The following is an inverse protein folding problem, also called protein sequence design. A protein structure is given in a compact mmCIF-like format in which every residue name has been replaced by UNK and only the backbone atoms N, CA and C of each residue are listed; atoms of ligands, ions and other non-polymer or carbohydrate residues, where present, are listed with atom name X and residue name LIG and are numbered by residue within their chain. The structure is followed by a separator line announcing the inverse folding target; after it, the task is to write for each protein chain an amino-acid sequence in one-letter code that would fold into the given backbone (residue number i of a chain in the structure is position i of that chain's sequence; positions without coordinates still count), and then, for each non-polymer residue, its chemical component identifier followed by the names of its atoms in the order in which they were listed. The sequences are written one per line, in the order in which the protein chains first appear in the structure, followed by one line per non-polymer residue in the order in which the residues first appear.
data_IF_834823698338
#
_entry.id   IF_834823698338
#
_cell.length_a   1.000
_cell.length_b   1.000
_cell.length_c   1.000
_cell.angle_alpha   90.00
_cell.angle_beta   90.00
_cell.angle_gamma   90.00
#
_symmetry.space_group_name_H-M   'P 1'
#
loop_
_entity.id
_entity.type
_entity.pdbx_description
1 polymer ?
#
# COMPACT_ATOMS: atom_id res chain seq x y z
N UNK A 1 -45.42 -19.42 60.63
CA UNK A 1 -44.85 -19.71 59.27
C UNK A 1 -44.32 -18.44 58.69
N UNK A 2 -42.86 -18.43 58.64
CA UNK A 2 -42.26 -17.32 57.93
C UNK A 2 -42.60 -17.09 56.62
N UNK A 3 -43.62 -16.28 56.35
CA UNK A 3 -43.92 -15.58 54.68
C UNK A 3 -43.21 -15.00 53.73
N UNK A 4 -43.10 -16.01 52.73
CA UNK A 4 -41.10 -16.07 52.14
C UNK A 4 -41.99 -15.04 50.45
N UNK A 5 -43.05 -14.78 50.79
CA UNK A 5 -43.40 -13.98 49.47
C UNK A 5 -42.68 -13.06 48.91
N UNK A 6 -42.29 -11.58 50.45
CA UNK A 6 -41.80 -10.22 50.28
C UNK A 6 -40.57 -9.80 50.52
N UNK A 7 -39.67 -10.94 49.40
CA UNK A 7 -38.15 -10.31 48.88
C UNK A 7 -38.98 -9.71 47.93
N UNK A 8 -38.47 -7.76 48.28
CA UNK A 8 -38.39 -6.97 47.73
C UNK A 8 -37.58 -7.05 46.55
N UNK A 9 -37.88 -6.82 45.51
CA UNK A 9 -36.50 -7.33 44.24
C UNK A 9 -36.03 -6.09 44.50
N UNK A 10 -35.07 -5.28 45.09
CA UNK A 10 -34.31 -4.31 45.11
C UNK A 10 -34.14 -3.94 43.54
N UNK A 11 -34.34 -3.52 43.22
CA UNK A 11 -34.39 -2.79 41.27
C UNK A 11 -32.84 -2.22 41.29
N UNK A 12 -32.32 -3.82 40.68
CA UNK A 12 -30.95 -3.23 40.37
C UNK A 12 -30.53 -1.93 39.59
N UNK A 13 -29.14 -1.43 40.62
CA UNK A 13 -29.41 0.28 40.37
C UNK A 13 -29.22 0.64 38.64
N UNK A 14 -29.69 1.10 38.38
CA UNK A 14 -29.35 1.67 36.81
C UNK A 14 -27.50 1.71 36.39
N UNK A 15 -27.49 0.98 36.30
CA UNK A 15 -26.27 0.91 35.33
C UNK A 15 -25.60 2.20 34.45
N UNK A 16 -26.42 2.47 33.58
CA UNK A 16 -26.57 3.67 33.24
C UNK A 16 -26.37 3.19 31.53
N UNK A 17 -26.93 1.98 31.55
CA UNK A 17 -26.93 1.31 29.76
C UNK A 17 -28.56 0.79 29.97
N UNK A 18 -28.76 1.55 28.78
CA UNK A 18 -30.44 1.36 28.39
C UNK A 18 -30.52 0.22 28.04
N UNK A 19 -31.66 -0.74 28.78
CA UNK A 19 -32.02 -1.86 28.65
C UNK A 19 -32.65 -2.24 26.77
N UNK A 20 -32.68 -3.46 26.68
CA UNK A 20 -33.16 -3.54 24.85
C UNK A 20 -34.43 -3.13 24.94
N UNK A 21 -35.26 -3.36 25.79
CA UNK A 21 -36.90 -3.15 25.78
C UNK A 21 -36.85 -1.17 26.18
N UNK A 22 -36.02 -0.96 26.88
CA UNK A 22 -36.24 0.23 26.57
C UNK A 22 -35.21 1.44 24.95
N UNK A 23 -34.45 1.00 24.68
CA UNK A 23 -33.85 1.56 23.08
C UNK A 23 -34.37 1.14 22.18
N UNK A 24 -34.78 -0.23 22.18
CA UNK A 24 -35.44 -0.92 20.64
C UNK A 24 -34.89 -1.10 19.93
N UNK A 25 -33.05 -1.05 19.97
CA UNK A 25 -32.24 -1.42 19.09
C UNK A 25 -32.41 -2.86 18.80
N UNK A 26 -33.01 -3.98 19.99
CA UNK A 26 -32.59 -5.41 19.58
C UNK A 26 -34.27 -6.26 19.38
N UNK A 27 -34.47 -7.12 18.59
CA UNK A 27 -35.76 -8.05 18.57
C UNK A 27 -35.60 -9.02 19.86
N UNK A 28 -35.07 -8.97 20.91
CA UNK A 28 -34.30 -9.67 21.74
C UNK A 28 -34.51 -8.74 23.56
N UNK A 29 -35.58 -8.08 23.64
CA UNK A 29 -36.65 -7.52 25.13
C UNK A 29 -36.15 -7.62 26.07
N UNK A 30 -35.89 -9.50 26.28
CA UNK A 30 -35.15 -9.65 27.69
C UNK A 30 -33.82 -10.03 27.69
N UNK A 31 -32.84 -9.69 26.99
CA UNK A 31 -31.46 -10.19 26.87
C UNK A 31 -30.95 -9.06 27.93
N UNK A 32 -30.11 -9.17 28.81
CA UNK A 32 -29.14 -8.25 29.17
C UNK A 32 -27.78 -7.73 28.27
N UNK A 33 -27.20 -6.73 27.96
CA UNK A 33 -26.41 -5.93 27.09
C UNK A 33 -25.16 -7.15 27.81
N UNK A 34 -25.68 -7.25 29.09
CA UNK A 34 -24.15 -6.95 30.21
C UNK A 34 -23.54 -8.55 30.47
N UNK A 35 -25.23 -9.67 30.05
CA UNK A 35 -24.54 -10.74 30.03
C UNK A 35 -23.85 -11.33 28.85
N UNK A 36 -23.57 -10.36 28.06
CA UNK A 36 -22.37 -10.65 26.84
C UNK A 36 -21.34 -10.56 27.38
N UNK A 37 -20.40 -12.45 27.49
CA UNK A 37 -18.88 -12.39 27.70
C UNK A 37 -18.12 -11.95 26.68
N UNK A 38 -17.40 -11.55 27.36
CA UNK A 38 -15.74 -11.83 25.93
C UNK A 38 -15.26 -12.42 26.19
N UNK A 39 -15.21 -13.09 24.70
CA UNK A 39 -14.19 -14.01 24.64
C UNK A 39 -12.78 -13.69 24.18
N UNK A 40 -12.10 -13.83 25.00
CA UNK A 40 -10.81 -13.23 24.90
C UNK A 40 -10.14 -14.37 24.14
N UNK A 41 -8.96 -13.99 23.12
CA UNK A 41 -8.73 -15.06 22.29
C UNK A 41 -8.08 -15.95 23.69
N UNK A 42 -8.23 -17.31 22.86
CA UNK A 42 -7.94 -18.29 24.29
C UNK A 42 -6.40 -18.70 24.33
N UNK A 43 -5.72 -18.38 25.28
CA UNK A 43 -4.26 -18.67 25.18
C UNK A 43 -3.38 -18.07 25.83
N UNK A 44 -2.40 -18.06 26.60
CA UNK A 44 -1.76 -16.97 27.03
C UNK A 44 -0.46 -16.62 25.81
N UNK A 45 -1.22 -15.82 24.87
CA UNK A 45 -0.28 -15.89 23.24
C UNK A 45 1.05 -14.42 23.89
N UNK A 46 2.10 -14.88 24.17
CA UNK A 46 3.36 -13.65 24.32
C UNK A 46 3.40 -13.93 25.59
N UNK A 47 2.98 -14.03 26.62
CA UNK A 47 2.99 -14.12 27.60
C UNK A 47 4.62 -14.94 28.50
N UNK A 48 5.04 -15.30 27.68
CA UNK A 48 6.22 -16.10 27.29
C UNK A 48 7.34 -15.58 26.82
N UNK A 49 7.08 -14.63 25.99
CA UNK A 49 7.95 -14.18 24.90
C UNK A 49 8.86 -13.13 25.64
N UNK A 50 9.97 -12.74 24.87
CA UNK A 50 10.95 -12.42 25.79
C UNK A 50 10.40 -10.70 25.68
N UNK A 51 11.45 -10.08 26.31
CA UNK A 51 10.81 -8.31 26.67
C UNK A 51 9.18 -8.27 27.61
N UNK A 52 8.80 -9.41 28.31
CA UNK A 52 7.79 -9.24 29.08
C UNK A 52 8.00 -8.74 30.47
N UNK A 53 9.72 -9.08 30.77
CA UNK A 53 10.03 -8.32 31.68
C UNK A 53 10.72 -7.11 32.01
N UNK A 54 10.56 -5.96 33.05
CA UNK A 54 11.60 -4.96 32.97
C UNK A 54 12.88 -4.92 32.78
N UNK A 55 13.94 -6.12 33.05
CA UNK A 55 15.17 -6.56 32.89
C UNK A 55 15.62 -7.05 31.35
N UNK A 56 14.51 -7.39 30.59
CA UNK A 56 14.56 -7.77 29.48
C UNK A 56 14.37 -6.63 28.58
N UNK A 57 13.75 -5.82 28.79
CA UNK A 57 13.40 -4.42 28.27
C UNK A 57 14.54 -3.47 28.11
N UNK A 58 15.16 -3.64 29.36
CA UNK A 58 16.38 -3.03 29.08
C UNK A 58 17.22 -3.60 28.58
N UNK A 59 17.45 -4.54 28.61
CA UNK A 59 18.44 -5.40 27.92
C UNK A 59 18.53 -5.76 26.10
N UNK A 60 17.46 -5.37 25.74
CA UNK A 60 16.76 -5.83 24.56
C UNK A 60 16.62 -6.86 23.80
N UNK A 61 15.98 -7.61 22.82
CA UNK A 61 16.42 -8.67 21.65
C UNK A 61 17.75 -8.26 21.43
N UNK A 62 18.40 -9.85 21.11
CA UNK A 62 19.33 -9.96 20.01
C UNK A 62 18.99 -9.98 18.64
N UNK A 63 19.63 -9.51 17.89
CA UNK A 63 19.93 -9.99 16.32
C UNK A 63 19.41 -11.81 16.02
N UNK A 64 19.81 -12.34 16.21
CA UNK A 64 19.77 -14.01 16.47
C UNK A 64 18.60 -13.93 17.49
N UNK A 65 17.51 -14.07 18.59
CA UNK A 65 16.15 -14.03 18.85
C UNK A 65 15.15 -13.47 17.83
N UNK A 66 15.75 -12.38 17.92
CA UNK A 66 14.59 -11.59 16.69
C UNK A 66 14.57 -12.69 15.03
N UNK A 67 15.78 -13.34 14.65
CA UNK A 67 15.66 -13.92 13.51
C UNK A 67 15.39 -15.27 13.61
N UNK A 68 15.08 -15.76 15.35
CA UNK A 68 14.79 -17.19 15.32
C UNK A 68 13.19 -16.85 15.59
N UNK A 69 12.64 -16.04 15.73
CA UNK A 69 11.12 -15.81 15.79
C UNK A 69 10.42 -15.43 14.58
N UNK A 70 11.04 -15.24 13.18
CA UNK A 70 11.02 -15.08 12.41
C UNK A 70 10.38 -16.44 11.54
N UNK A 71 9.43 -16.35 10.50
CA UNK A 71 8.79 -17.65 10.09
C UNK A 71 9.52 -17.36 8.49
N UNK A 72 10.68 -17.97 7.24
CA UNK A 72 11.47 -17.67 6.33
C UNK A 72 9.68 -17.71 5.38
N UNK A 73 9.92 -16.76 4.97
CA UNK A 73 8.43 -16.52 3.77
C UNK A 73 8.67 -17.52 2.42
N UNK A 74 7.21 -18.44 2.34
CA UNK A 74 7.58 -19.49 1.06
C UNK A 74 7.83 -18.68 -0.43
N UNK A 75 8.97 -18.86 -0.80
CA UNK A 75 9.05 -18.26 -2.14
C UNK A 75 8.45 -18.63 -3.21
N UNK A 76 7.75 -17.95 -3.59
CA UNK A 76 6.88 -17.44 -4.78
C UNK A 76 7.48 -18.66 -5.68
N UNK A 77 6.67 -19.51 -6.19
CA UNK A 77 6.97 -20.85 -7.30
C UNK A 77 7.19 -20.26 -8.64
N UNK A 78 7.24 -19.04 -9.06
CA UNK A 78 8.59 -17.79 -9.88
C UNK A 78 7.98 -16.71 -9.65
N UNK A 79 9.82 -17.09 -8.95
CA UNK A 79 10.44 -15.48 -8.70
C UNK A 79 10.63 -15.24 -10.39
N UNK A 80 10.08 -15.04 -11.20
CA UNK A 80 11.02 -14.51 -12.65
C UNK A 80 10.97 -12.89 -11.95
N UNK A 81 12.69 -12.56 -11.71
CA UNK A 81 12.88 -11.40 -11.47
C UNK A 81 12.43 -10.47 -12.92
N UNK A 82 12.06 -11.24 -13.91
CA UNK A 82 11.77 -10.87 -15.06
C UNK A 82 10.18 -10.97 -15.19
N UNK A 83 9.49 -9.47 -14.81
CA UNK A 83 8.30 -9.42 -14.18
C UNK A 83 8.25 -8.74 -15.97
N UNK A 84 7.58 -9.54 -17.06
CA UNK A 84 7.29 -9.11 -18.56
C UNK A 84 7.40 -7.61 -18.76
N UNK A 85 5.89 -7.17 -17.64
CA UNK A 85 5.37 -5.87 -17.21
C UNK A 85 5.75 -5.45 -16.08
N UNK A 86 7.00 -5.64 -15.93
CA UNK A 86 7.69 -4.97 -14.20
C UNK A 86 8.25 -3.19 -14.66
N UNK A 87 8.45 -3.21 -13.71
CA UNK A 87 9.52 -2.17 -13.73
C UNK A 87 10.95 -2.49 -14.49
N UNK A 88 11.18 -1.34 -15.07
CA UNK A 88 12.37 -2.12 -16.49
C UNK A 88 13.78 -1.88 -15.53
N UNK A 89 15.17 -2.48 -16.10
CA UNK A 89 16.42 -2.01 -14.75
C UNK A 89 16.19 -1.01 -14.31
N UNK A 90 16.25 -0.46 -13.04
CA UNK A 90 16.87 0.84 -12.88
C UNK A 90 18.33 1.03 -13.56
N UNK A 91 19.25 2.37 -13.79
CA UNK A 91 20.61 2.93 -14.17
C UNK A 91 20.88 2.39 -12.47
N UNK A 92 21.98 2.04 -12.65
CA UNK A 92 23.28 2.40 -11.71
C UNK A 92 23.80 3.57 -11.34
N UNK A 93 25.28 3.17 -10.61
CA UNK A 93 25.85 5.09 -10.70
C UNK A 93 26.10 5.36 -11.97
N UNK A 94 25.97 6.37 -12.18
CA UNK A 94 26.05 7.58 -13.44
C UNK A 94 27.64 8.11 -13.12
N UNK A 95 28.20 8.01 -13.39
CA UNK A 95 29.87 8.48 -13.80
C UNK A 95 29.59 9.45 -15.12
N UNK A 96 29.60 11.12 -15.11
CA UNK A 96 29.37 11.96 -16.09
C UNK A 96 30.96 11.80 -16.92
N UNK A 97 30.73 12.20 -17.85
CA UNK A 97 31.69 11.85 -19.26
C UNK A 97 32.20 13.59 -19.40
N UNK A 98 33.53 13.88 -20.13
CA UNK A 98 33.65 15.10 -20.19
C UNK A 98 33.31 16.15 -20.17
N UNK A 99 32.00 16.01 -21.31
CA UNK A 99 31.36 17.25 -21.26
C UNK A 99 29.84 17.41 -20.59
N UNK A 100 30.30 16.68 -19.58
CA UNK A 100 28.93 16.41 -18.52
C UNK A 100 27.18 16.46 -19.24
N UNK A 101 27.35 15.64 -20.78
CA UNK A 101 26.46 15.74 -21.48
C UNK A 101 25.76 14.18 -21.52
N UNK A 102 26.96 13.72 -21.65
CA UNK A 102 26.49 11.87 -21.71
C UNK A 102 27.15 11.57 -19.91
N UNK A 103 26.80 10.38 -19.36
CA UNK A 103 27.07 9.90 -18.11
C UNK A 103 27.14 8.46 -18.57
N UNK A 104 28.06 7.77 -17.67
CA UNK A 104 28.54 6.01 -18.21
C UNK A 104 27.92 5.43 -16.89
N UNK A 105 26.97 4.21 -16.83
CA UNK A 105 26.49 3.32 -15.73
C UNK A 105 28.05 2.68 -15.64
N UNK A 106 28.41 2.64 -14.34
CA UNK A 106 29.27 1.57 -13.55
C UNK A 106 28.68 0.71 -12.74
N UNK A 107 27.35 0.12 -12.69
CA UNK A 107 26.83 -0.79 -12.08
C UNK A 107 26.15 -0.58 -10.91
N UNK A 108 25.47 -0.84 -10.34
CA UNK A 108 24.40 -0.92 -9.09
C UNK A 108 25.19 -0.66 -7.66
N UNK A 109 24.91 0.56 -6.92
CA UNK A 109 25.40 1.25 -6.03
C UNK A 109 24.59 0.90 -4.91
N UNK A 110 24.05 -0.41 -4.52
CA UNK A 110 23.37 -1.21 -3.51
C UNK A 110 22.55 -0.65 -2.46
N UNK A 111 21.92 0.69 -3.21
CA UNK A 111 21.12 1.70 -2.81
C UNK A 111 21.46 2.94 -2.53
N UNK A 112 23.05 3.01 -2.59
CA UNK A 112 23.50 4.23 -2.23
C UNK A 112 23.41 5.63 -3.67
N UNK A 113 22.66 4.81 -4.78
CA UNK A 113 22.23 5.77 -5.91
C UNK A 113 21.66 7.09 -5.27
N UNK A 114 22.09 8.21 -5.90
CA UNK A 114 20.90 9.48 -5.57
C UNK A 114 19.88 9.51 -6.00
N UNK A 115 19.03 9.95 -5.78
CA UNK A 115 17.44 10.34 -6.24
C UNK A 115 17.24 10.24 -7.59
N UNK A 116 18.08 11.37 -8.25
CA UNK A 116 18.21 11.35 -10.18
C UNK A 116 18.26 10.30 -10.76
N UNK A 117 19.50 8.99 -10.13
CA UNK A 117 19.81 8.17 -10.76
C UNK A 117 18.60 6.99 -10.40
N UNK A 118 17.96 6.82 -9.04
CA UNK A 118 16.82 6.09 -8.97
C UNK A 118 15.82 6.10 -10.01
N UNK A 119 15.47 7.60 -10.73
CA UNK A 119 14.55 7.86 -11.17
C UNK A 119 14.49 7.49 -12.77
N UNK A 120 16.00 7.05 -12.54
CA UNK A 120 16.38 6.49 -14.38
C UNK A 120 16.35 4.99 -14.66
N UNK A 121 15.60 4.34 -15.92
CA UNK A 121 15.68 3.07 -16.11
C UNK A 121 16.11 3.15 -17.40
N UNK A 122 16.84 1.48 -17.56
CA UNK A 122 17.82 1.19 -18.91
C UNK A 122 16.74 0.87 -19.65
N UNK A 123 17.08 0.80 -20.87
CA UNK A 123 16.06 0.72 -22.32
C UNK A 123 17.29 -0.24 -23.23
N UNK A 124 16.65 -1.73 -23.32
CA UNK A 124 17.20 -2.30 -24.47
C UNK A 124 16.70 -1.50 -25.94
N UNK A 125 18.17 -1.55 -26.88
CA UNK A 125 17.31 -1.00 -28.34
C UNK A 125 16.22 -1.50 -29.10
N UNK A 126 15.64 -3.04 -29.02
CA UNK A 126 14.50 -3.40 -29.08
C UNK A 126 13.49 -3.27 -28.50
N UNK A 127 13.41 -2.77 -27.15
CA UNK A 127 12.41 -2.21 -26.62
C UNK A 127 12.13 -1.01 -26.92
N UNK A 128 12.79 -0.19 -27.03
CA UNK A 128 12.61 1.26 -27.46
C UNK A 128 11.97 1.68 -28.44
N UNK A 129 12.55 0.12 -29.95
CA UNK A 129 11.45 0.52 -30.94
C UNK A 129 10.40 -0.03 -30.92
N UNK A 130 9.59 -1.27 -29.99
CA UNK A 130 8.42 -1.10 -29.66
C UNK A 130 8.07 -0.34 -28.67
N UNK A 131 8.26 0.49 -28.27
CA UNK A 131 7.63 2.08 -27.51
C UNK A 131 6.56 2.50 -28.66
N UNK A 132 5.04 2.11 -28.91
CA UNK A 132 4.25 2.93 -29.25
C UNK A 132 3.86 3.87 -29.02
N UNK A 133 4.17 5.38 -28.97
CA UNK A 133 3.45 6.55 -28.70
C UNK A 133 1.80 6.22 -28.82
N UNK A 134 1.32 6.17 -27.83
CA UNK A 134 -0.35 5.98 -27.55
C UNK A 134 -0.53 6.97 -28.75
N UNK A 135 -0.24 8.11 -29.06
CA UNK A 135 -0.82 8.62 -30.09
C UNK A 135 -0.92 8.15 -31.89
N UNK A 136 0.16 7.14 -31.88
CA UNK A 136 0.24 6.75 -33.34
C UNK A 136 -0.71 6.20 -33.90
N UNK A 137 -1.65 7.22 -34.35
CA UNK A 137 -2.60 6.96 -36.06
C UNK A 137 -1.79 6.16 -36.82
N UNK A 138 -2.62 5.40 -37.31
CA UNK A 138 -1.87 4.50 -38.57
C UNK A 138 -1.11 5.13 -38.95
N UNK A 139 0.59 4.57 -39.68
CA UNK A 139 1.32 5.21 -40.33
C UNK A 139 1.06 6.20 -41.48
N UNK A 140 1.09 7.23 -41.53
CA UNK A 140 0.45 8.31 -43.12
C UNK A 140 1.47 8.45 -43.39
N UNK A 141 1.55 8.65 -44.70
CA UNK A 141 3.06 9.19 -45.52
C UNK A 141 3.12 10.53 -44.94
N UNK A 142 4.87 10.96 -45.46
CA UNK A 142 4.83 12.39 -44.80
C UNK A 142 4.38 13.15 -45.47
N UNK A 143 3.72 13.43 -47.24
CA UNK A 143 3.10 13.90 -47.84
C UNK A 143 1.27 14.33 -46.94
N UNK A 144 0.89 13.44 -46.07
CA UNK A 144 -0.35 13.13 -45.35
C UNK A 144 -0.25 13.80 -44.34
N UNK A 145 0.69 13.55 -43.30
CA UNK A 145 0.94 14.61 -41.98
C UNK A 145 1.88 15.85 -42.24
N UNK A 146 2.12 15.93 -43.19
CA UNK A 146 2.24 18.07 -43.25
C UNK A 146 0.72 18.27 -44.07
N UNK A 147 -0.06 17.38 -44.63
CA UNK A 147 -0.81 18.15 -45.08
C UNK A 147 -1.87 18.99 -43.76
N UNK A 148 -1.92 17.80 -43.13
CA UNK A 148 -2.45 17.94 -41.72
C UNK A 148 -2.57 18.54 -40.88
N UNK A 149 -0.89 19.18 -40.72
CA UNK A 149 -0.60 19.84 -39.97
C UNK A 149 -0.85 21.47 -40.58
N UNK A 150 -0.78 21.37 -41.68
CA UNK A 150 -1.18 22.56 -42.44
C UNK A 150 -2.31 23.00 -42.63
N UNK A 151 -3.42 22.15 -42.47
CA UNK A 151 -4.37 22.24 -42.15
C UNK A 151 -5.23 22.61 -40.17
N UNK A 152 -4.07 22.29 -39.77
CA UNK A 152 -4.39 22.56 -38.29
C UNK A 152 -4.21 23.91 -38.17
N UNK A 153 -2.87 24.21 -38.72
CA UNK A 153 -2.64 26.01 -38.54
C UNK A 153 -3.65 26.56 -39.12
N UNK A 154 -4.08 26.18 -39.88
CA UNK A 154 -4.85 27.11 -40.88
C UNK A 154 -6.52 27.34 -40.10
N UNK A 155 -6.75 26.52 -39.55
CA UNK A 155 -8.30 26.55 -38.85
C UNK A 155 -8.18 27.04 -37.51
N UNK A 156 -6.57 27.09 -36.75
CA UNK A 156 -6.46 28.03 -35.79
C UNK A 156 -6.02 29.23 -35.89
N UNK A 157 -6.02 29.62 -37.14
CA UNK A 157 -5.91 30.57 -37.87
C UNK A 157 -7.88 31.40 -38.07
N UNK A 158 -8.53 30.74 -38.02
CA UNK A 158 -9.88 31.19 -38.19
C UNK A 158 -10.76 31.70 -37.15
N UNK A 159 -10.24 31.15 -36.07
CA UNK A 159 -10.67 30.61 -34.67
C UNK A 159 -10.51 32.26 -33.95
N UNK A 160 -11.08 33.77 -35.03
CA UNK A 160 -11.07 34.67 -34.22
C UNK A 160 -11.66 34.40 -32.41
N UNK A 161 -11.18 34.68 -31.38
CA UNK A 161 -11.72 34.75 -29.95
C UNK A 161 -12.77 35.74 -29.79
N UNK A 162 -13.89 35.53 -30.10
CA UNK A 162 -15.47 36.41 -29.70
C UNK A 162 -15.92 36.36 -28.63
N UNK A 163 -15.30 35.70 -27.52
CA UNK A 163 -15.86 35.83 -26.41
C UNK A 163 -15.81 36.89 -25.26
N UNK A 164 -16.52 37.54 -25.42
CA UNK A 164 -16.67 39.58 -24.82
C UNK A 164 -17.89 39.30 -24.45
#
# INVERSE_FOLDING_TARGET
MTDWDDRDFIPVEDDGVLQPADSLESDRLGDDPLDTGLTTSGGYRGATAYGTTPAEGNQGESLDQLLAAEEPDEPPDAVDDRWSDGPRPRAGRLVPGPDDTLASDVGRDCGAASAEEAAVHVTDADDDADAQLGDATEPESLSEAIRYAILDDLEGATHSDDYR
#
